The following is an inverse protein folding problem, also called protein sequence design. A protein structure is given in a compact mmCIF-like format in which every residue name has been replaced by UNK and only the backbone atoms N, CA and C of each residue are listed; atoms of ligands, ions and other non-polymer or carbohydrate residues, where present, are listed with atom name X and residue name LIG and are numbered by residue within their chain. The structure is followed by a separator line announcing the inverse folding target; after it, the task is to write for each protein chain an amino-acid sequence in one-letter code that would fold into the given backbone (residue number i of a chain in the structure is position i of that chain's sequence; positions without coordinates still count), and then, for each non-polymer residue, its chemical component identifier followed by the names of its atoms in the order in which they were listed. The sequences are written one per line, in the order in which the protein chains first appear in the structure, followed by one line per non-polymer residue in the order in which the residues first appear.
data_IF_702718083117
#
_entry.id   IF_702718083117
#
_cell.length_a   1.000
_cell.length_b   1.000
_cell.length_c   1.000
_cell.angle_alpha   90.00
_cell.angle_beta   90.00
_cell.angle_gamma   90.00
#
_symmetry.space_group_name_H-M   'P 1'
#
loop_
_entity.id
_entity.type
_entity.pdbx_description
1 polymer ?
#
# COMPACT_ATOMS: atom_id res chain seq x y z
N UNK A 1 0.14 6.18 -21.71
CA UNK A 1 -1.61 5.52 -21.17
C UNK A 1 -0.96 5.57 -20.14
N UNK A 2 -0.95 6.43 -18.97
CA UNK A 2 -0.71 5.86 -17.83
C UNK A 2 -2.09 5.02 -16.71
N UNK A 3 -1.99 4.29 -16.84
CA UNK A 3 -2.91 3.42 -15.61
C UNK A 3 -2.51 3.29 -14.33
N UNK A 4 -3.30 4.41 -13.61
CA UNK A 4 -3.22 4.34 -12.00
C UNK A 4 -4.10 3.20 -11.48
N UNK A 5 -3.44 2.16 -11.24
CA UNK A 5 -4.43 1.18 -10.47
C UNK A 5 -4.95 1.76 -9.15
N UNK A 6 -5.88 2.59 -9.06
CA UNK A 6 -6.58 3.03 -7.42
C UNK A 6 -7.56 1.92 -7.47
N UNK A 7 -6.70 1.41 -6.17
CA UNK A 7 -8.26 0.34 -5.01
C UNK A 7 -7.73 0.76 -4.06
N UNK A 8 -8.79 1.54 -3.24
CA UNK A 8 -8.72 2.17 -2.21
C UNK A 8 -8.79 1.07 -1.31
N UNK A 9 -8.19 1.05 0.13
CA UNK A 9 -7.99 0.23 1.23
C UNK A 9 -9.05 0.82 1.93
N UNK A 10 -10.47 0.94 1.39
CA UNK A 10 -11.71 1.06 2.28
C UNK A 10 -11.77 -0.37 3.03
N UNK A 11 -11.29 0.06 4.36
CA UNK A 11 -11.95 -0.98 5.24
C UNK A 11 -13.48 -0.54 5.51
N UNK A 12 -14.26 -1.29 4.17
CA UNK A 12 -15.71 -1.63 4.63
C UNK A 12 -16.04 -2.69 4.55
N UNK A 13 -17.17 -3.21 5.58
CA UNK A 13 -17.96 -4.35 5.46
C UNK A 13 -17.55 -5.42 5.57
N UNK A 14 -17.47 -5.59 7.18
CA UNK A 14 -17.88 -7.05 7.77
C UNK A 14 -18.86 -6.73 8.67
N UNK A 15 -20.22 -7.29 8.74
CA UNK A 15 -20.75 -7.23 10.18
C UNK A 15 -20.20 -8.30 11.39
N UNK A 16 -20.29 -7.63 12.36
CA UNK A 16 -20.67 -7.81 13.52
C UNK A 16 -20.31 -9.84 13.65
N UNK A 17 -18.87 -9.10 14.13
CA UNK A 17 -18.14 -10.70 15.52
C UNK A 17 -17.27 -10.14 15.65
N UNK A 18 -16.92 -9.90 17.43
CA UNK A 18 -15.78 -9.99 17.71
C UNK A 18 -14.75 -9.03 18.37
N UNK A 19 -15.33 -7.61 18.93
CA UNK A 19 -14.14 -7.28 20.15
C UNK A 19 -12.56 -6.90 19.64
N UNK A 20 -12.52 -6.24 18.90
CA UNK A 20 -11.24 -5.22 19.04
C UNK A 20 -11.05 -3.91 18.61
N UNK A 21 -11.69 -3.52 20.17
CA UNK A 21 -12.26 -2.12 19.72
C UNK A 21 -10.38 -1.10 19.74
N UNK A 22 -9.18 -1.75 19.24
CA UNK A 22 -7.84 -1.05 19.87
C UNK A 22 -7.11 -0.56 18.54
N UNK A 23 -6.85 -0.60 17.60
CA UNK A 23 -6.37 -0.30 16.25
C UNK A 23 -6.98 0.47 15.14
N UNK A 24 -7.29 1.81 15.53
CA UNK A 24 -7.23 2.56 14.30
C UNK A 24 -7.28 4.31 14.49
N UNK A 25 -5.66 5.06 14.07
CA UNK A 25 -6.25 6.10 13.81
C UNK A 25 -5.61 6.44 12.28
N UNK A 26 -4.94 5.77 12.03
CA UNK A 26 -4.04 5.95 10.58
C UNK A 26 -5.21 5.23 9.29
N UNK A 27 -5.55 5.99 8.56
CA UNK A 27 -6.27 5.71 7.16
C UNK A 27 -4.94 6.15 6.41
N UNK A 28 -4.98 5.43 4.96
CA UNK A 28 -4.37 6.19 4.28
C UNK A 28 -4.95 5.61 2.91
N UNK A 29 -4.46 6.47 1.81
CA UNK A 29 -4.86 5.49 0.20
C UNK A 29 -3.41 5.50 -0.42
N UNK A 30 -3.68 4.20 -0.97
CA UNK A 30 -2.12 4.13 -1.81
C UNK A 30 -2.68 4.11 -3.41
N UNK A 31 -1.55 4.42 -3.77
CA UNK A 31 -1.79 4.34 -6.05
C UNK A 31 -0.93 3.86 -6.30
N UNK A 32 -0.67 2.71 -7.30
CA UNK A 32 0.41 2.20 -8.02
C UNK A 32 -0.01 2.74 -8.91
N UNK A 33 1.36 2.89 -9.78
CA UNK A 33 1.33 3.80 -10.45
C UNK A 33 2.26 2.80 -11.64
N UNK A 34 1.98 1.84 -13.01
CA UNK A 34 2.40 1.47 -13.73
C UNK A 34 2.41 1.44 -15.37
N UNK A 35 3.45 1.67 -16.22
CA UNK A 35 3.90 1.62 -17.61
C UNK A 35 3.08 0.29 -18.27
N UNK A 36 3.37 -1.03 -17.88
CA UNK A 36 3.54 -2.04 -18.67
C UNK A 36 1.56 -2.62 -17.85
N UNK A 37 1.29 -2.97 -19.30
CA UNK A 37 -0.37 -3.61 -18.99
C UNK A 37 -0.10 -4.94 -18.68
N UNK A 38 0.71 -5.83 -19.15
CA UNK A 38 0.78 -6.80 -18.65
C UNK A 38 1.07 -6.94 -16.64
N UNK A 39 2.19 -6.17 -16.91
CA UNK A 39 2.31 -5.71 -15.39
C UNK A 39 0.90 -5.30 -13.95
N UNK A 40 -0.03 -4.77 -14.90
CA UNK A 40 -0.78 -4.23 -14.37
C UNK A 40 -2.03 -5.43 -13.47
N UNK A 41 -2.26 -6.45 -14.64
CA UNK A 41 -2.88 -7.49 -14.38
C UNK A 41 -2.58 -8.21 -13.17
N UNK A 42 -1.08 -8.78 -13.28
CA UNK A 42 -0.35 -9.01 -11.98
C UNK A 42 -0.30 -8.12 -10.71
N UNK A 43 -0.93 -6.91 -10.55
CA UNK A 43 -0.46 -6.16 -9.55
C UNK A 43 -2.19 -6.22 -9.04
N UNK A 44 -3.25 -6.49 -10.15
CA UNK A 44 -4.92 -7.08 -9.79
C UNK A 44 -4.98 -7.97 -9.49
N UNK A 45 -4.06 -9.70 -9.88
CA UNK A 45 -3.74 -10.85 -9.53
C UNK A 45 -3.58 -10.48 -8.02
N UNK A 46 -2.37 -10.44 -7.76
CA UNK A 46 -1.76 -9.90 -6.36
C UNK A 46 -2.24 -9.36 -5.33
N UNK A 47 -3.22 -8.17 -5.54
CA UNK A 47 -3.86 -7.29 -4.63
C UNK A 47 -3.86 -7.65 -3.18
N UNK A 48 -4.23 -8.78 -3.12
CA UNK A 48 -4.23 -9.08 -1.70
C UNK A 48 -2.93 -9.47 -0.99
N UNK A 49 -1.68 -9.72 -1.97
CA UNK A 49 -0.61 -9.95 -1.36
C UNK A 49 0.06 -8.91 -1.06
N UNK A 50 -0.04 -7.65 -1.83
CA UNK A 50 0.45 -6.37 -1.95
C UNK A 50 -0.16 -5.69 -1.05
N UNK A 51 -1.46 -5.32 -0.51
CA UNK A 51 -2.18 -5.25 0.94
C UNK A 51 -1.40 -5.76 1.80
N UNK A 52 -1.00 -7.30 2.45
CA UNK A 52 -0.73 -7.39 3.51
C UNK A 52 0.47 -7.38 3.75
N UNK A 53 1.45 -7.24 2.64
CA UNK A 53 3.25 -6.61 2.67
C UNK A 53 2.92 -5.09 3.38
N UNK A 54 1.72 -4.46 2.47
CA UNK A 54 1.75 -2.68 2.73
C UNK A 54 1.22 -2.66 4.26
N UNK A 55 0.64 -2.97 4.90
CA UNK A 55 -0.07 -3.64 6.39
C UNK A 55 0.74 -3.81 7.34
N UNK A 56 1.67 -4.76 7.29
CA UNK A 56 3.12 -5.43 7.87
C UNK A 56 3.65 -4.37 8.17
N UNK A 57 4.44 -3.28 6.76
CA UNK A 57 5.13 -2.29 6.45
C UNK A 57 4.43 -0.75 7.28
N UNK A 58 3.34 -0.83 7.22
CA UNK A 58 2.98 0.22 8.14
C UNK A 58 2.50 0.32 9.25
N UNK A 59 2.46 -1.04 9.97
CA UNK A 59 2.16 -1.31 11.40
C UNK A 59 3.62 -1.87 12.01
N UNK A 60 4.61 -1.29 11.06
CA UNK A 60 6.16 -1.62 12.05
C UNK A 60 6.61 -0.08 11.65
N UNK A 61 5.86 1.47 11.21
CA UNK A 61 6.03 2.86 11.28
C UNK A 61 6.07 3.02 12.83
N UNK A 62 6.84 4.39 13.39
CA UNK A 62 6.19 4.54 14.41
C UNK A 62 5.24 5.88 13.70
N UNK A 63 4.15 6.16 14.58
CA UNK A 63 3.35 7.30 14.23
C UNK A 63 3.93 8.46 14.24
N UNK A 64 5.17 8.71 15.26
CA UNK A 64 5.36 10.23 15.24
C UNK A 64 6.45 10.60 13.66
N UNK A 65 6.75 9.67 13.37
CA UNK A 65 7.74 9.62 11.99
C UNK A 65 6.81 9.94 10.98
N UNK A 66 5.43 9.37 10.93
CA UNK A 66 4.65 9.51 9.93
C UNK A 66 4.16 10.61 9.84
N UNK A 67 4.06 11.45 10.47
CA UNK A 67 3.23 12.57 10.85
C UNK A 67 4.60 13.69 10.01
N UNK A 68 6.18 13.81 9.88
CA UNK A 68 6.75 14.23 9.36
C UNK A 68 7.18 13.97 8.02
N UNK A 69 7.16 15.46 6.91
CA UNK A 69 7.30 15.03 5.69
C UNK A 69 8.61 13.91 5.12
N UNK A 70 9.60 14.28 5.98
CA UNK A 70 10.84 13.18 5.66
C UNK A 70 9.92 11.99 6.01
N UNK A 71 9.23 11.46 6.97
CA UNK A 71 8.94 10.08 7.87
C UNK A 71 8.48 9.75 6.18
N UNK A 72 7.07 10.29 6.05
CA UNK A 72 6.43 10.21 4.59
C UNK A 72 6.99 9.73 2.94
N UNK A 73 8.12 10.62 2.99
CA UNK A 73 8.90 9.96 1.23
C UNK A 73 9.89 8.62 2.25
N UNK A 74 10.12 8.36 3.49
CA UNK A 74 11.16 7.01 3.77
C UNK A 74 10.24 6.33 3.73
N UNK A 75 8.42 6.50 3.93
CA UNK A 75 7.81 5.72 4.16
C UNK A 75 7.16 5.27 2.82
N UNK A 76 7.43 5.97 2.15
CA UNK A 76 6.82 5.61 0.33
C UNK A 76 8.40 5.33 -0.27
N UNK A 77 9.70 5.21 -0.04
CA UNK A 77 10.54 4.58 -0.48
C UNK A 77 10.47 3.17 -0.16
N UNK A 78 10.26 2.79 1.29
CA UNK A 78 10.05 1.60 1.87
C UNK A 78 9.19 0.67 0.98
N UNK A 79 7.77 1.27 0.81
CA UNK A 79 6.76 0.94 0.38
C UNK A 79 7.21 0.30 -1.32
N UNK A 80 7.70 1.13 -1.82
CA UNK A 80 8.02 1.07 -3.30
C UNK A 80 9.10 -0.34 -3.06
N UNK A 81 9.92 -0.28 -2.13
CA UNK A 81 10.76 -1.10 -2.46
C UNK A 81 10.06 -2.72 -2.26
N UNK A 82 9.41 -2.67 -0.82
CA UNK A 82 8.79 -3.95 -0.44
C UNK A 82 7.49 -4.32 -1.45
N UNK A 83 7.16 -3.33 -2.34
CA UNK A 83 6.24 -4.01 -3.54
C UNK A 83 7.07 -4.49 -4.58
N UNK A 84 7.98 -3.74 -5.00
CA UNK A 84 9.08 -4.01 -5.87
C UNK A 84 9.42 -5.52 -5.70
N UNK A 85 10.20 -5.92 -4.53
CA UNK A 85 10.58 -7.37 -3.97
C UNK A 85 9.92 -8.10 -3.73
N UNK A 86 8.04 -7.75 -3.47
CA UNK A 86 7.29 -9.21 -3.86
C UNK A 86 6.89 -9.03 -4.98
N UNK A 87 6.80 -8.33 -5.83
CA UNK A 87 6.62 -8.56 -7.46
C UNK A 87 7.55 -9.08 -7.95
N UNK A 88 8.69 -9.03 -7.38
CA UNK A 88 9.75 -10.27 -8.07
C UNK A 88 9.57 -11.62 -7.23
N UNK A 89 9.69 -11.73 -6.77
CA UNK A 89 9.15 -12.92 -5.66
C UNK A 89 7.98 -13.82 -6.55
N UNK A 90 6.76 -13.40 -6.70
CA UNK A 90 5.53 -13.44 -7.30
C UNK A 90 5.86 -13.89 -9.03
N UNK A 91 5.92 -12.50 -9.54
CA UNK A 91 6.06 -12.75 -10.58
C UNK A 91 7.24 -12.64 -11.62
N UNK A 92 8.32 -12.34 -11.04
CA UNK A 92 9.73 -12.46 -11.60
C UNK A 92 10.20 -10.96 -12.58
N UNK A 93 9.27 -10.28 -12.33
CA UNK A 93 9.60 -9.20 -13.08
C UNK A 93 9.25 -8.17 -12.10
N UNK A 94 9.90 -6.56 -12.23
CA UNK A 94 9.57 -5.46 -11.50
C UNK A 94 9.15 -4.27 -12.54
N UNK A 95 8.05 -3.95 -12.52
CA UNK A 95 7.70 -2.31 -13.51
C UNK A 95 6.76 -1.67 -12.95
N UNK A 96 7.08 -1.78 -11.31
CA UNK A 96 6.23 -0.26 -10.15
C UNK A 96 7.33 0.43 -10.84
N UNK A 97 6.61 2.10 -11.55
CA UNK A 97 7.48 3.05 -11.50
C UNK A 97 7.13 3.96 -10.35
N UNK A 98 5.74 4.11 -10.42
CA UNK A 98 5.98 5.02 -8.48
C UNK A 98 4.85 4.84 -7.48
N UNK A 99 4.90 4.98 -5.87
CA UNK A 99 3.61 4.86 -5.35
C UNK A 99 3.49 6.12 -4.83
N UNK A 100 2.09 6.52 -4.62
CA UNK A 100 1.93 7.43 -4.18
C UNK A 100 0.51 7.18 -3.06
N UNK A 101 0.64 8.09 -1.82
CA UNK A 101 -0.02 8.29 -0.90
C UNK A 101 -1.15 9.99 -1.35
N UNK A 102 -2.12 9.42 -1.87
CA UNK A 102 -3.25 10.39 -2.13
C UNK A 102 -3.83 10.88 -0.69
N UNK A 103 -4.23 10.03 0.29
CA UNK A 103 -5.31 10.43 1.44
C UNK A 103 -4.05 9.79 2.50
N UNK A 104 -3.60 10.44 3.93
CA UNK A 104 -2.64 10.04 4.90
C UNK A 104 -3.53 10.85 6.14
N UNK A 105 -4.26 10.47 6.70
CA UNK A 105 -4.98 10.18 7.88
C UNK A 105 -4.46 9.68 9.16
N UNK A 106 -4.41 10.69 10.31
CA UNK A 106 -3.72 10.36 11.63
C UNK A 106 -4.64 10.94 12.56
N UNK A 107 -5.11 10.29 13.52
CA UNK A 107 -5.69 10.92 14.75
C UNK A 107 -5.43 10.81 15.75
#
# INVERSE_FOLDING_TARGET
MVSAYQKSVACDGWGQLDRVWFIWRLRCDIQLMTKDDDFLEQLKLHGPAIRHTLLMLLSEQDGKKIKTPDGKEALRKQAVEAVSTLMKDLAGKDSLEALYFTTFFVQ
#
